data_IF_921807372431
#
_entry.id   IF_921807372431
#
_cell.length_a   1.000
_cell.length_b   1.000
_cell.length_c   1.000
_cell.angle_alpha   90.00
_cell.angle_beta   90.00
_cell.angle_gamma   90.00
#
_symmetry.space_group_name_H-M   'P 1'
#
loop_
_entity.id
_entity.type
_entity.pdbx_description
1 polymer ?
#
# COMPACT_ATOMS: atom_id res chain seq x y z
N UNK A 1 5.95 30.04 -0.33
CA UNK A 1 7.55 29.98 -1.01
C UNK A 1 8.03 31.31 0.70
N UNK A 2 9.27 30.05 0.87
CA UNK A 2 10.78 30.78 1.36
C UNK A 2 11.28 32.34 0.67
N UNK A 3 11.41 33.04 1.04
CA UNK A 3 12.20 34.86 0.63
C UNK A 3 13.46 34.30 0.49
N UNK A 4 14.07 34.50 -0.46
CA UNK A 4 14.96 34.69 -1.46
C UNK A 4 16.20 35.11 -0.73
N UNK A 5 16.14 36.08 0.43
CA UNK A 5 16.82 36.70 1.59
C UNK A 5 17.47 35.47 2.33
N UNK A 6 16.25 34.35 2.87
CA UNK A 6 16.29 33.72 3.69
C UNK A 6 16.62 32.41 3.38
N UNK A 7 16.60 32.01 1.85
CA UNK A 7 17.32 31.08 1.15
C UNK A 7 19.09 31.36 0.75
N UNK A 8 19.19 32.58 1.12
CA UNK A 8 20.72 32.88 0.41
C UNK A 8 21.45 32.66 2.31
N UNK A 9 20.38 33.08 3.08
CA UNK A 9 20.98 32.99 4.21
C UNK A 9 21.28 31.34 4.85
N UNK A 10 20.79 30.66 4.18
CA UNK A 10 20.59 28.80 4.77
C UNK A 10 21.66 28.65 3.49
N UNK A 11 22.19 28.85 2.60
CA UNK A 11 22.55 28.74 1.13
C UNK A 11 23.33 27.14 1.73
N UNK A 12 24.55 27.44 2.72
CA UNK A 12 25.70 26.09 3.40
C UNK A 12 25.42 25.74 3.75
N UNK A 13 23.82 25.88 4.80
CA UNK A 13 23.60 25.39 5.70
C UNK A 13 22.22 24.36 5.36
N UNK A 14 22.12 23.20 5.18
CA UNK A 14 21.04 22.39 5.15
C UNK A 14 20.17 22.06 6.39
N UNK A 15 20.81 22.37 7.70
CA UNK A 15 20.37 22.01 8.99
C UNK A 15 19.72 22.94 9.64
N UNK A 16 20.35 24.55 9.41
CA UNK A 16 19.87 25.42 9.68
C UNK A 16 18.27 25.70 8.99
N UNK A 17 18.49 25.52 7.50
CA UNK A 17 17.26 25.31 6.58
C UNK A 17 16.24 24.42 6.82
N UNK A 18 16.28 23.43 7.48
CA UNK A 18 15.01 22.21 7.85
C UNK A 18 14.80 22.80 9.20
N UNK A 19 15.57 23.36 9.82
CA UNK A 19 15.11 23.73 11.22
C UNK A 19 14.14 25.03 11.50
N UNK A 20 14.71 26.64 10.32
CA UNK A 20 14.29 27.03 10.01
C UNK A 20 12.45 27.09 9.04
N UNK A 21 12.77 25.90 8.13
CA UNK A 21 11.19 25.53 7.50
C UNK A 21 10.55 25.19 8.74
N UNK A 22 11.12 23.97 9.56
CA UNK A 22 10.34 23.21 10.16
C UNK A 22 9.89 24.55 11.60
N UNK A 23 10.17 25.05 12.04
CA UNK A 23 9.89 26.19 13.14
C UNK A 23 8.41 27.41 12.12
N UNK A 24 8.93 27.33 11.00
CA UNK A 24 7.84 27.91 10.31
C UNK A 24 6.41 27.09 10.20
N UNK A 25 6.82 25.76 9.87
CA UNK A 25 5.30 25.10 8.94
C UNK A 25 4.53 24.77 10.48
N UNK A 26 5.33 24.44 11.48
CA UNK A 26 4.54 24.02 12.66
C UNK A 26 3.87 25.11 13.28
N UNK A 27 4.17 26.43 13.51
CA UNK A 27 3.62 27.25 13.80
C UNK A 27 1.70 27.10 13.93
N UNK A 28 1.27 26.82 12.55
CA UNK A 28 -0.08 26.02 11.81
C UNK A 28 -0.63 25.30 12.19
N UNK A 29 0.46 24.41 12.16
CA UNK A 29 0.28 23.14 12.02
C UNK A 29 0.62 22.21 13.27
N UNK A 30 0.36 21.00 14.11
CA UNK A 30 0.16 20.08 15.15
C UNK A 30 1.66 19.57 14.67
N UNK A 31 3.01 19.78 15.68
CA UNK A 31 4.24 18.70 15.82
C UNK A 31 3.89 17.45 16.36
N UNK A 32 3.74 16.68 15.49
CA UNK A 32 4.13 15.50 15.93
C UNK A 32 5.16 14.51 15.49
N UNK A 33 5.02 13.20 16.11
CA UNK A 33 6.38 12.38 15.22
C UNK A 33 5.70 11.15 15.22
N UNK A 34 6.09 10.48 14.12
CA UNK A 34 6.89 10.97 12.72
C UNK A 34 6.17 11.88 12.13
N UNK A 35 7.28 12.72 11.58
CA UNK A 35 6.58 13.90 11.13
C UNK A 35 6.61 13.40 9.39
N UNK A 36 4.90 13.78 9.35
CA UNK A 36 4.53 13.21 8.00
C UNK A 36 4.97 13.93 6.40
N UNK A 37 6.25 14.03 6.12
CA UNK A 37 6.83 14.55 4.64
C UNK A 37 5.53 14.76 3.52
N UNK A 38 4.95 13.84 3.36
CA UNK A 38 3.74 13.83 2.27
C UNK A 38 2.89 14.87 2.75
N UNK A 39 1.74 14.79 4.15
CA UNK A 39 1.25 15.65 4.31
C UNK A 39 1.93 17.26 4.11
N UNK A 40 3.41 17.72 4.35
CA UNK A 40 4.10 18.68 4.38
C UNK A 40 4.22 18.82 2.47
N UNK A 41 3.96 18.05 1.69
CA UNK A 41 3.93 18.45 0.45
C UNK A 41 2.12 18.78 -0.11
N UNK A 42 1.27 17.92 0.41
CA UNK A 42 0.26 18.35 -0.01
C UNK A 42 -0.48 19.58 0.81
N UNK A 43 0.40 20.10 1.92
CA UNK A 43 -0.22 21.33 2.02
C UNK A 43 0.35 23.12 1.37
N UNK A 44 1.60 22.18 1.19
CA UNK A 44 2.97 23.05 0.25
C UNK A 44 1.82 23.40 -0.98
N UNK A 45 0.58 22.62 -1.52
CA UNK A 45 0.52 22.53 -3.08
C UNK A 45 1.26 21.48 -3.83
N UNK A 46 2.33 20.68 -3.29
CA UNK A 46 3.07 19.94 -4.01
C UNK A 46 2.19 18.77 -3.90
N UNK A 47 2.04 18.45 -5.50
CA UNK A 47 1.14 16.89 -5.64
C UNK A 47 2.41 15.65 -5.95
N UNK A 48 2.13 14.91 -5.46
CA UNK A 48 3.09 13.48 -5.36
C UNK A 48 2.65 11.98 -5.44
N UNK A 49 3.24 11.66 -6.35
CA UNK A 49 3.10 10.05 -7.37
C UNK A 49 3.96 9.35 -7.34
N UNK A 50 3.80 8.26 -7.01
CA UNK A 50 4.25 7.05 -6.72
C UNK A 50 4.93 6.59 -8.50
N UNK A 51 6.22 5.79 -8.63
CA UNK A 51 6.52 5.16 -9.83
C UNK A 51 7.31 4.23 -9.81
N UNK A 52 7.83 3.74 -10.27
CA UNK A 52 8.87 2.63 -10.41
C UNK A 52 10.06 3.08 -11.65
N UNK A 53 10.77 3.15 -10.41
CA UNK A 53 12.61 3.42 -10.91
C UNK A 53 13.55 2.54 -10.63
N UNK A 54 14.76 2.80 -11.69
CA UNK A 54 15.60 1.87 -11.45
C UNK A 54 16.85 2.17 -10.61
N UNK A 55 16.89 3.51 -10.69
CA UNK A 55 18.31 4.45 -10.60
C UNK A 55 18.02 5.39 -9.54
N UNK A 56 17.18 5.59 -9.11
CA UNK A 56 16.40 7.32 -8.57
C UNK A 56 15.79 6.47 -7.48
N UNK A 57 15.61 7.16 -6.26
CA UNK A 57 14.53 7.11 -4.81
C UNK A 57 13.49 8.44 -5.34
N UNK A 58 13.80 9.42 -6.20
CA UNK A 58 12.61 11.02 -5.83
C UNK A 58 13.05 11.54 -7.49
N UNK A 59 11.93 12.58 -7.47
CA UNK A 59 12.46 13.16 -8.64
C UNK A 59 11.46 14.43 -8.83
N UNK A 60 11.91 15.86 -8.58
CA UNK A 60 11.23 16.94 -8.02
C UNK A 60 10.98 17.46 -9.51
N UNK A 61 9.59 18.42 -10.06
CA UNK A 61 9.66 18.70 -11.32
C UNK A 61 8.80 19.93 -10.89
N UNK A 62 9.22 20.74 -10.82
CA UNK A 62 8.43 22.38 -10.48
C UNK A 62 7.34 22.32 -12.09
N UNK A 63 6.37 23.39 -11.45
CA UNK A 63 5.53 23.50 -12.18
C UNK A 63 6.02 24.34 -13.91
N UNK A 64 5.01 24.19 -15.06
CA UNK A 64 5.44 24.54 -15.85
C UNK A 64 4.24 25.05 -16.61
N UNK A 65 4.26 26.23 -17.63
CA UNK A 65 2.98 26.20 -18.52
C UNK A 65 2.10 25.40 -19.39
N UNK A 66 2.73 24.57 -19.26
CA UNK A 66 1.91 23.28 -20.03
C UNK A 66 1.37 22.19 -18.50
N UNK A 67 1.82 22.28 -17.86
CA UNK A 67 1.67 21.33 -16.45
C UNK A 67 1.58 22.74 -15.29
N UNK A 68 1.07 22.93 -14.66
CA UNK A 68 0.70 24.09 -13.94
C UNK A 68 0.64 23.57 -12.24
N UNK A 69 1.46 22.48 -11.81
CA UNK A 69 1.28 21.43 -10.55
C UNK A 69 2.79 21.51 -10.55
N UNK A 70 3.37 22.05 -8.96
CA UNK A 70 4.48 21.17 -8.56
C UNK A 70 4.66 19.58 -8.21
N UNK A 71 5.40 18.53 -8.97
CA UNK A 71 5.07 17.42 -8.67
C UNK A 71 6.37 16.63 -7.84
N UNK A 72 6.07 15.98 -7.37
CA UNK A 72 7.15 14.70 -6.56
C UNK A 72 6.76 13.63 -7.01
N UNK A 73 7.82 12.73 -7.84
CA UNK A 73 7.46 11.37 -8.16
C UNK A 73 8.67 10.85 -7.34
N UNK A 74 7.79 9.94 -6.56
CA UNK A 74 8.33 8.59 -5.62
C UNK A 74 8.38 7.26 -6.09
N UNK A 75 9.93 6.71 -5.32
CA UNK A 75 10.39 5.36 -5.85
C UNK A 75 9.42 4.27 -4.71
N UNK A 76 8.25 3.73 -5.90
CA UNK A 76 7.37 2.89 -5.51
C UNK A 76 8.10 1.35 -4.51
N UNK A 77 9.12 1.13 -5.57
CA UNK A 77 9.52 -0.20 -4.98
C UNK A 77 10.19 -0.12 -3.99
N UNK A 78 10.37 1.27 -3.13
CA UNK A 78 11.32 1.74 -1.97
C UNK A 78 10.70 1.18 -0.65
N UNK A 79 11.42 0.88 0.31
CA UNK A 79 10.37 1.06 1.99
C UNK A 79 9.37 1.92 2.06
N UNK A 80 8.70 2.23 2.71
CA UNK A 80 7.72 3.41 3.30
C UNK A 80 9.18 4.38 3.86
N UNK A 81 10.01 3.99 4.62
CA UNK A 81 10.52 4.75 5.65
C UNK A 81 11.43 5.65 4.53
N UNK A 82 12.35 4.49 3.35
CA UNK A 82 13.05 5.37 2.27
C UNK A 82 12.14 6.06 1.49
N UNK A 83 10.40 6.05 1.20
CA UNK A 83 9.43 6.67 0.59
C UNK A 83 9.30 8.54 1.55
N UNK A 84 9.54 8.17 2.66
CA UNK A 84 9.59 9.28 3.63
C UNK A 84 10.81 10.24 3.43
N UNK A 85 11.61 9.69 3.40
CA UNK A 85 12.74 10.57 3.06
C UNK A 85 12.89 10.94 2.05
N UNK A 86 13.11 10.67 0.83
CA UNK A 86 12.89 10.99 -0.52
C UNK A 86 11.90 11.86 -0.54
N UNK A 87 10.73 11.75 -0.18
CA UNK A 87 9.53 13.04 -0.25
C UNK A 87 10.27 14.30 0.56
N UNK A 88 10.73 14.05 1.65
CA UNK A 88 11.85 15.12 2.43
C UNK A 88 12.52 16.01 1.72
N UNK A 89 13.65 14.43 0.90
CA UNK A 89 14.33 15.59 0.25
C UNK A 89 14.23 16.07 -1.34
N UNK A 90 13.04 16.07 -1.61
CA UNK A 90 12.52 16.51 -2.84
C UNK A 90 11.87 17.76 -2.31
N UNK A 91 11.22 17.99 -1.50
CA UNK A 91 10.64 18.86 -0.53
C UNK A 91 11.76 20.02 -0.08
N UNK A 92 12.95 19.76 -0.12
CA UNK A 92 14.35 20.53 -0.08
C UNK A 92 14.89 20.99 -1.41
N UNK A 93 14.38 20.10 -2.47
CA UNK A 93 14.53 21.15 -3.73
C UNK A 93 13.42 21.68 -4.43
N UNK A 94 12.58 21.95 -3.51
CA UNK A 94 11.23 22.78 -4.20
C UNK A 94 11.35 24.09 -3.38
N UNK A 95 12.02 23.97 -1.82
CA UNK A 95 12.60 25.24 -1.45
C UNK A 95 13.64 26.03 -1.76
N UNK A 96 14.50 25.32 -2.54
CA UNK A 96 15.66 25.63 -3.06
C UNK A 96 15.84 25.78 -4.82
N UNK A 97 15.05 25.09 -5.23
CA UNK A 97 15.16 25.19 -6.76
C UNK A 97 13.73 25.63 -7.67
N UNK A 98 12.88 25.40 -7.13
CA UNK A 98 11.45 26.16 -7.46
C UNK A 98 11.62 27.11 -8.78
N UNK A 99 12.25 28.33 -8.18
CA UNK A 99 13.12 29.61 -8.97
C UNK A 99 14.25 29.24 -10.20
N UNK A 100 14.58 28.18 -10.32
CA UNK A 100 16.10 27.96 -10.96
C UNK A 100 14.90 27.28 -12.46
N UNK A 101 15.19 27.66 -13.53
CA UNK A 101 14.64 27.61 -15.05
C UNK A 101 13.86 26.42 -14.91
N UNK A 102 12.75 26.41 -15.80
CA UNK A 102 11.96 24.98 -15.73
C UNK A 102 12.73 23.62 -16.40
N UNK A 103 14.21 23.90 -17.22
CA UNK A 103 14.50 23.00 -17.79
C UNK A 103 15.69 22.16 -16.82
N UNK A 104 15.80 22.06 -15.94
CA UNK A 104 16.28 21.07 -14.84
C UNK A 104 15.76 19.95 -14.65
N UNK A 105 15.26 19.02 -15.41
CA UNK A 105 15.28 17.30 -14.99
C UNK A 105 16.74 16.95 -14.97
N UNK A 106 16.71 16.44 -13.37
CA UNK A 106 17.76 16.30 -12.61
C UNK A 106 17.43 14.54 -12.71
N UNK A 107 17.62 14.05 -14.05
CA UNK A 107 17.71 12.53 -13.67
C UNK A 107 19.57 12.77 -14.52
N UNK A 108 20.56 12.18 -13.39
CA UNK A 108 21.98 11.10 -13.53
C UNK A 108 23.01 12.26 -13.62
N UNK A 109 22.84 13.03 -13.29
CA UNK A 109 24.25 14.12 -13.47
C UNK A 109 24.11 15.63 -12.55
N UNK A 110 23.32 15.19 -11.69
CA UNK A 110 22.94 16.30 -10.63
C UNK A 110 24.21 16.86 -9.69
N UNK A 111 24.63 18.35 -9.79
CA UNK A 111 25.68 19.04 -8.98
C UNK A 111 25.97 17.69 -7.01
N UNK A 112 26.49 17.22 -7.32
CA UNK A 112 26.96 16.44 -5.98
C UNK A 112 26.65 17.34 -4.26
N UNK A 113 26.88 19.08 -4.68
CA UNK A 113 26.96 19.46 -3.18
C UNK A 113 25.36 19.86 -3.35
N UNK A 114 24.27 19.70 -4.34
CA UNK A 114 22.76 20.01 -4.18
C UNK A 114 22.17 18.79 -3.60
N UNK A 115 22.78 17.44 -3.87
CA UNK A 115 22.40 16.43 -3.24
C UNK A 115 22.50 15.84 -1.89
N UNK A 116 24.25 16.42 -1.77
CA UNK A 116 24.23 16.33 -0.16
C UNK A 116 23.40 17.23 0.82
N UNK A 117 23.13 18.58 0.33
CA UNK A 117 22.50 19.26 0.99
C UNK A 117 21.01 18.63 1.43
N UNK A 118 20.28 18.38 0.13
CA UNK A 118 19.10 18.03 0.25
C UNK A 118 18.75 16.29 1.14
N UNK A 119 19.85 15.71 1.18
CA UNK A 119 19.98 14.45 1.74
C UNK A 119 19.88 14.92 3.51
N UNK A 120 20.98 16.25 3.77
CA UNK A 120 21.36 16.89 5.22
C UNK A 120 20.17 17.71 5.73
N UNK A 121 19.19 18.05 4.29
CA UNK A 121 17.63 18.66 5.03
C UNK A 121 16.98 17.69 5.13
N UNK A 122 16.95 16.65 4.39
CA UNK A 122 15.85 15.49 4.68
C UNK A 122 16.42 14.89 5.95
N UNK A 123 17.30 14.38 6.48
CA UNK A 123 17.55 13.53 7.40
C UNK A 123 17.46 14.83 9.19
N UNK A 124 17.49 16.23 8.43
CA UNK A 124 17.87 17.31 9.61
C UNK A 124 16.15 17.59 10.09
N UNK A 125 15.20 17.51 8.77
CA UNK A 125 13.74 17.77 8.77
C UNK A 125 13.32 16.78 9.81
N UNK A 126 13.46 15.41 9.50
CA UNK A 126 12.83 14.37 9.92
C UNK A 126 13.14 13.57 10.82
N UNK A 127 14.87 14.01 11.50
CA UNK A 127 15.48 13.97 12.85
C UNK A 127 15.50 14.76 13.38
N UNK A 128 14.92 15.91 13.82
CA UNK A 128 15.80 17.38 14.15
C UNK A 128 16.57 16.83 15.54
N UNK A 129 17.52 17.61 15.60
CA UNK A 129 19.05 17.64 16.47
C UNK A 129 18.14 17.37 18.28
N UNK A 130 17.43 18.48 18.11
CA UNK A 130 17.08 18.62 19.84
C UNK A 130 16.24 17.43 20.17
N UNK A 131 15.15 16.99 19.44
CA UNK A 131 14.19 16.13 19.42
C UNK A 131 15.03 14.61 19.77
N UNK A 132 15.94 14.31 18.12
CA UNK A 132 17.10 13.39 18.34
C UNK A 132 17.60 12.91 19.83
N UNK A 133 17.91 13.79 20.80
CA UNK A 133 18.52 14.21 21.78
C UNK A 133 17.70 13.88 22.71
N UNK A 134 16.68 14.15 23.15
CA UNK A 134 15.65 13.70 23.58
C UNK A 134 15.25 12.26 23.77
N UNK A 135 15.19 11.60 22.29
CA UNK A 135 14.86 10.39 22.37
C UNK A 135 16.07 9.14 22.82
N UNK A 136 17.31 10.18 22.78
CA UNK A 136 18.70 9.04 23.03
C UNK A 136 18.73 9.24 24.70
N UNK A 137 18.29 10.49 25.23
CA UNK A 137 18.72 10.54 26.96
C UNK A 137 17.54 9.73 27.34
N UNK A 138 16.08 9.48 26.87
CA UNK A 138 15.01 8.43 27.02
C UNK A 138 14.89 7.34 27.51
N UNK A 139 16.73 6.58 26.34
CA UNK A 139 16.73 5.56 25.99
C UNK A 139 17.97 5.27 26.66
N UNK A 140 18.46 5.80 26.78
CA UNK A 140 19.94 5.70 27.23
C UNK A 140 20.37 6.38 28.09
N UNK A 141 20.28 6.63 29.67
CA UNK A 141 20.28 8.18 30.57
C UNK A 141 22.35 7.49 30.88
N UNK A 142 22.69 8.10 30.51
CA UNK A 142 24.18 7.84 30.42
C UNK A 142 25.28 8.32 29.36
N UNK A 143 26.23 7.76 29.16
CA UNK A 143 27.54 8.28 28.06
C UNK A 143 27.50 6.94 27.92
N UNK A 144 27.40 5.93 28.02
CA UNK A 144 27.43 4.49 27.29
C UNK A 144 26.87 4.21 25.64
N UNK A 145 28.14 3.58 25.07
CA UNK A 145 27.50 3.48 23.74
C UNK A 145 26.33 2.71 23.19
N UNK A 146 25.35 3.69 22.45
CA UNK A 146 24.26 3.07 22.04
C UNK A 146 24.17 1.85 21.14
N UNK A 147 23.42 1.08 21.55
CA UNK A 147 23.16 -0.47 20.92
C UNK A 147 22.00 0.02 19.49
N UNK A 148 22.32 -1.29 18.38
CA UNK A 148 21.62 -1.07 17.44
C UNK A 148 20.21 -1.56 17.93
N UNK A 149 19.37 -2.07 18.77
CA UNK A 149 18.10 -1.91 19.19
C UNK A 149 17.92 -0.95 19.73
N UNK A 150 18.47 0.12 20.27
CA UNK A 150 18.38 1.97 20.71
C UNK A 150 18.03 2.33 19.56
N UNK A 151 18.84 2.26 18.74
CA UNK A 151 19.07 3.02 17.47
C UNK A 151 17.84 2.50 16.56
N UNK A 152 17.51 1.27 16.28
CA UNK A 152 15.92 0.92 15.69
C UNK A 152 14.83 1.24 16.59
N UNK A 153 14.72 2.07 17.79
CA UNK A 153 13.70 2.50 18.81
C UNK A 153 13.36 3.89 18.22
N UNK A 154 14.58 4.22 18.04
CA UNK A 154 15.11 6.19 18.01
C UNK A 154 14.30 6.28 16.44
N UNK A 155 14.75 5.45 15.27
CA UNK A 155 14.66 4.94 13.74
C UNK A 155 12.74 4.74 14.28
N UNK A 156 12.15 4.10 14.83
CA UNK A 156 11.13 3.92 14.65
C UNK A 156 10.23 5.30 15.33
N UNK A 157 10.62 5.65 15.99
CA UNK A 157 10.22 6.66 16.76
C UNK A 157 9.70 8.29 15.54
N UNK A 158 10.42 8.40 14.99
CA UNK A 158 10.72 9.37 13.64
C UNK A 158 9.88 8.16 12.44
N UNK A 159 9.99 7.05 12.06
CA UNK A 159 9.42 6.76 10.90
C UNK A 159 10.67 6.68 10.01
N UNK A 160 11.90 6.83 10.26
CA UNK A 160 12.97 6.51 9.26
C UNK A 160 13.88 5.09 9.27
N UNK A 161 14.31 4.65 8.39
CA UNK A 161 15.34 3.50 8.40
C UNK A 161 16.20 3.68 9.36
N UNK A 162 16.91 2.30 10.05
CA UNK A 162 17.49 2.12 10.83
C UNK A 162 19.17 2.57 10.09
N UNK A 163 19.40 2.49 9.13
CA UNK A 163 20.79 3.50 8.80
C UNK A 163 21.15 4.45 8.84
N UNK A 164 19.19 5.76 7.88
CA UNK A 164 19.36 6.90 8.18
C UNK A 164 19.55 7.40 9.64
N UNK A 165 18.86 6.46 10.72
CA UNK A 165 19.25 7.11 12.03
C UNK A 165 20.64 6.64 12.48
N UNK A 166 21.15 5.88 12.35
CA UNK A 166 22.49 4.90 12.44
C UNK A 166 23.18 6.60 11.86
N UNK A 167 23.56 7.12 10.68
CA UNK A 167 24.19 8.07 10.08
C UNK A 167 24.22 9.42 10.71
N UNK A 168 22.34 9.92 10.95
CA UNK A 168 22.46 10.94 11.76
C UNK A 168 23.25 11.08 13.14
N UNK A 169 22.98 10.30 13.93
CA UNK A 169 23.14 9.86 15.22
C UNK A 169 25.00 10.21 15.28
N UNK A 170 25.60 8.94 14.33
CA UNK A 170 26.67 8.85 14.04
C UNK A 170 28.06 10.24 13.52
N UNK A 171 27.02 11.54 13.18
CA UNK A 171 27.04 12.52 12.38
C UNK A 171 27.14 13.48 13.61
N UNK A 172 25.90 13.63 14.40
CA UNK A 172 25.75 14.74 15.06
C UNK A 172 26.52 14.32 17.06
N UNK A 173 26.80 13.15 16.85
CA UNK A 173 26.53 12.26 18.56
C UNK A 173 27.91 11.44 18.10
N UNK A 174 29.27 11.65 17.82
CA UNK A 174 30.18 10.64 17.14
C UNK A 174 30.69 9.51 18.12
N UNK A 175 30.63 10.07 19.89
CA UNK A 175 30.99 10.05 20.83
C UNK A 175 30.30 8.50 21.50
N UNK A 176 28.52 8.04 21.44
CA UNK A 176 27.91 7.46 21.63
C UNK A 176 27.41 6.32 20.46
N UNK A 177 28.24 6.41 19.76
CA UNK A 177 28.23 5.23 19.08
C UNK A 177 29.53 5.18 17.89
N UNK A 178 30.15 3.71 17.81
CA UNK A 178 30.83 3.18 17.10
C UNK A 178 30.79 3.24 15.62
N UNK A 179 32.04 3.07 14.59
CA UNK A 179 32.22 3.74 13.38
C UNK A 179 31.60 1.81 12.81
N UNK A 180 30.34 1.20 12.03
CA UNK A 180 30.31 0.45 11.58
C UNK A 180 30.46 0.59 9.99
N UNK A 181 30.61 -0.15 9.41
CA UNK A 181 30.87 -0.41 7.83
C UNK A 181 29.08 -0.72 7.15
N UNK A 182 28.45 -0.76 6.40
CA UNK A 182 27.78 -0.72 5.75
C UNK A 182 27.67 -2.84 5.58
N UNK A 183 28.14 -3.21 5.99
CA UNK A 183 28.50 -5.22 5.93
C UNK A 183 28.17 -5.08 6.99
N UNK A 184 28.09 -4.47 7.65
CA UNK A 184 28.12 -4.66 9.60
C UNK A 184 26.53 -4.33 9.71
N UNK A 185 26.34 -3.13 9.56
CA UNK A 185 24.63 -2.76 9.16
C UNK A 185 23.79 -3.79 8.88
N UNK A 186 24.02 -4.03 7.85
CA UNK A 186 23.22 -5.27 7.34
C UNK A 186 23.08 -6.43 7.79
N UNK A 187 23.98 -6.97 8.74
CA UNK A 187 24.11 -8.16 9.50
C UNK A 187 23.61 -8.32 11.02
N UNK A 188 22.93 -6.66 10.69
CA UNK A 188 21.66 -6.69 12.09
C UNK A 188 20.27 -6.90 11.63
N UNK A 189 20.31 -6.86 10.29
CA UNK A 189 19.00 -7.31 10.16
C UNK A 189 17.69 -7.06 10.70
N UNK A 190 17.60 -5.08 10.72
CA UNK A 190 16.91 -4.50 11.26
C UNK A 190 15.44 -4.68 10.94
N UNK A 191 14.81 -5.06 9.55
CA UNK A 191 13.24 -5.34 9.65
C UNK A 191 13.10 -6.62 9.98
N UNK A 192 13.42 -7.68 10.25
CA UNK A 192 13.70 -8.77 11.55
C UNK A 192 13.70 -7.89 12.85
N UNK A 193 14.32 -7.62 13.64
CA UNK A 193 14.46 -7.22 14.78
C UNK A 193 13.07 -6.29 15.07
N UNK A 194 12.88 -5.20 13.88
CA UNK A 194 11.79 -4.43 13.96
C UNK A 194 10.43 -5.04 14.63
N UNK A 195 10.30 -6.50 13.41
CA UNK A 195 9.00 -6.70 13.71
C UNK A 195 9.26 -7.85 14.84
N UNK A 196 10.38 -8.07 15.91
CA UNK A 196 10.25 -8.65 17.11
C UNK A 196 9.81 -7.97 18.00
N UNK A 197 10.42 -6.42 18.29
CA UNK A 197 10.14 -5.61 19.16
C UNK A 197 8.54 -5.39 18.92
N UNK A 198 7.74 -6.13 17.83
CA UNK A 198 6.27 -5.37 18.03
C UNK A 198 5.82 -4.37 17.01
N UNK A 199 7.03 -3.53 16.36
CA UNK A 199 6.20 -2.33 15.80
C UNK A 199 6.20 -3.16 14.16
N UNK A 200 5.11 -1.31 13.87
CA UNK A 200 4.48 -1.96 12.37
C UNK A 200 4.80 -0.30 12.07
N UNK A 201 5.00 -0.81 10.68
CA UNK A 201 4.79 0.87 9.71
C UNK A 201 3.24 1.20 9.54
N UNK A 202 2.56 0.80 10.05
CA UNK A 202 1.14 1.21 9.50
C UNK A 202 0.62 2.60 9.74
N UNK A 203 1.07 3.13 11.22
CA UNK A 203 0.95 4.65 11.26
C UNK A 203 1.70 5.49 10.11
N UNK A 204 3.07 4.89 9.60
CA UNK A 204 3.18 5.70 8.24
C UNK A 204 2.92 5.62 6.90
N UNK A 205 1.87 4.29 6.55
CA UNK A 205 1.10 4.44 5.45
C UNK A 205 -0.17 5.52 5.79
N UNK A 206 -0.62 5.06 6.97
CA UNK A 206 -1.98 5.71 6.98
C UNK A 206 -1.50 7.18 6.47
N UNK A 207 -0.64 8.04 6.93
CA UNK A 207 0.04 9.11 6.85
C UNK A 207 0.37 9.26 5.34
N UNK A 208 0.44 8.51 5.05
CA UNK A 208 0.92 8.48 3.39
C UNK A 208 -0.39 9.00 2.69
N UNK A 209 -1.57 7.52 2.90
CA UNK A 209 -2.44 7.87 2.26
C UNK A 209 -3.67 9.08 2.31
N UNK A 210 -3.47 9.19 3.73
CA UNK A 210 -4.58 10.41 4.41
C UNK A 210 -4.01 11.39 3.69
N UNK A 211 -2.65 11.68 3.08
CA UNK A 211 -2.39 13.21 2.35
C UNK A 211 -2.10 12.59 0.69
N UNK A 212 -2.83 11.95 0.39
CA UNK A 212 -2.37 11.77 -0.93
C UNK A 212 -3.77 11.57 -1.83
N UNK A 213 -3.96 13.22 -2.39
CA UNK A 213 -4.78 13.32 -3.17
C UNK A 213 -5.24 12.84 -4.60
N UNK A 214 -4.41 12.18 -5.33
CA UNK A 214 -4.62 11.49 -6.62
C UNK A 214 -4.16 9.91 -6.35
N UNK A 215 -4.85 9.79 -5.41
CA UNK A 215 -4.49 7.42 -5.67
C UNK A 215 -5.27 7.19 -6.70
N UNK A 216 -6.38 8.03 -7.09
CA UNK A 216 -7.19 7.12 -8.03
C UNK A 216 -6.33 7.30 -9.53
N UNK A 217 -6.56 5.96 -10.35
CA UNK A 217 -5.89 6.32 -11.66
C UNK A 217 -6.75 7.19 -12.58
N UNK A 218 -6.01 8.44 -13.24
CA UNK A 218 -6.80 9.19 -14.02
C UNK A 218 -6.86 8.55 -15.60
N UNK A 219 -6.77 7.21 -15.48
CA UNK A 219 -6.70 6.10 -16.29
C UNK A 219 -7.94 4.83 -16.27
N UNK A 220 -8.52 5.63 -17.46
CA UNK A 220 -10.30 5.12 -17.29
C UNK A 220 -10.36 3.72 -16.22
N UNK A 221 -11.34 3.25 -15.95
CA UNK A 221 -12.00 2.09 -15.09
C UNK A 221 -11.90 0.76 -16.13
N UNK A 222 -11.64 0.95 -17.26
CA UNK A 222 -12.00 0.32 -18.30
C UNK A 222 -10.83 -0.47 -18.33
N UNK A 223 -9.64 0.33 -18.36
CA UNK A 223 -7.96 -0.39 -18.32
C UNK A 223 -7.38 -0.91 -17.48
N UNK A 224 -8.44 -1.00 -16.22
CA UNK A 224 -8.14 -1.80 -15.15
C UNK A 224 -8.92 -2.67 -15.33
N UNK A 225 -10.22 -2.91 -15.75
CA UNK A 225 -11.06 -3.75 -16.54
C UNK A 225 -10.55 -4.67 -17.18
N UNK A 226 -9.81 -4.15 -18.16
CA UNK A 226 -9.18 -5.13 -19.22
C UNK A 226 -7.33 -5.85 -18.82
N UNK A 227 -6.74 -5.21 -17.54
CA UNK A 227 -5.85 -5.68 -17.11
C UNK A 227 -6.13 -6.79 -16.06
N UNK A 228 -7.39 -6.36 -15.62
CA UNK A 228 -7.79 -7.66 -14.92
C UNK A 228 -7.96 -9.39 -15.68
N UNK A 229 -8.92 -8.75 -16.62
CA UNK A 229 -9.34 -9.87 -17.03
C UNK A 229 -7.94 -10.76 -17.72
N UNK A 230 -6.73 -9.51 -18.49
CA UNK A 230 -5.86 -10.14 -18.90
C UNK A 230 -4.86 -10.72 -18.34
N UNK A 231 -4.55 -10.18 -16.96
CA UNK A 231 -3.53 -11.00 -15.92
C UNK A 231 -3.83 -11.50 -14.55
N UNK A 232 -5.09 -10.50 -14.38
CA UNK A 232 -5.42 -10.80 -12.85
C UNK A 232 -6.16 -12.40 -12.59
N UNK A 233 -7.31 -12.47 -13.40
CA UNK A 233 -7.86 -13.28 -13.49
C UNK A 233 -6.71 -14.87 -13.41
N UNK A 234 -6.03 -14.89 -14.27
CA UNK A 234 -5.40 -16.11 -14.20
C UNK A 234 -3.95 -16.34 -13.46
N UNK A 235 -3.41 -14.95 -12.72
CA UNK A 235 -2.79 -14.92 -11.62
C UNK A 235 -3.64 -15.61 -10.77
N UNK A 236 -4.52 -15.34 -9.93
CA UNK A 236 -5.44 -15.73 -8.92
C UNK A 236 -5.81 -17.24 -9.06
N UNK A 237 -6.61 -17.94 -10.47
CA UNK A 237 -6.15 -19.07 -10.58
C UNK A 237 -4.73 -19.81 -10.62
N UNK A 238 -4.04 -19.30 -11.24
CA UNK A 238 -2.93 -20.17 -10.15
C UNK A 238 -2.36 -20.07 -8.76
N UNK A 239 -3.21 -18.97 -7.92
CA UNK A 239 -2.78 -18.98 -6.26
C UNK A 239 -3.78 -19.83 -5.90
N UNK A 240 -4.61 -20.31 -6.50
CA UNK A 240 -5.34 -21.50 -6.65
C UNK A 240 -5.26 -23.32 -7.31
N UNK A 241 -3.88 -23.01 -7.56
CA UNK A 241 -3.15 -24.24 -8.64
C UNK A 241 -3.76 -24.49 -9.79
N UNK A 242 -4.47 -23.86 -10.52
CA UNK A 242 -4.21 -24.08 -11.59
C UNK A 242 -2.83 -24.12 -12.86
N UNK A 243 -2.84 -25.46 -13.92
CA UNK A 243 -1.18 -25.15 -14.35
C UNK A 243 -1.84 -24.87 -15.75
N UNK A 244 -1.53 -23.72 -16.61
CA UNK A 244 -2.04 -24.18 -17.72
C UNK A 244 -1.34 -22.77 -18.66
N UNK A 245 -1.34 -22.71 -20.20
CA UNK A 245 -0.67 -21.72 -20.91
C UNK A 245 -1.74 -20.31 -21.03
N UNK A 246 -1.38 -19.07 -21.27
CA UNK A 246 -2.19 -18.47 -21.55
C UNK A 246 -3.07 -18.64 -22.73
N UNK A 247 -2.24 -18.80 -23.70
CA UNK A 247 -2.81 -18.62 -25.22
C UNK A 247 -3.68 -20.23 -24.87
N UNK A 248 -4.01 -21.17 -25.12
CA UNK A 248 -4.71 -22.00 -25.35
C UNK A 248 -5.90 -22.07 -23.84
N UNK A 249 -5.89 -21.35 -22.95
CA UNK A 249 -6.65 -20.91 -21.67
C UNK A 249 -7.90 -19.89 -22.67
N UNK A 250 -7.52 -18.91 -23.50
CA UNK A 250 -8.39 -18.04 -23.56
C UNK A 250 -9.36 -18.38 -24.09
N UNK A 251 -9.11 -19.52 -25.27
CA UNK A 251 -10.26 -19.75 -26.26
C UNK A 251 -11.00 -21.01 -24.89
N UNK A 252 -10.93 -21.69 -24.38
CA UNK A 252 -11.41 -22.24 -24.03
C UNK A 252 -12.29 -21.20 -22.88
N UNK A 253 -11.74 -20.23 -22.22
CA UNK A 253 -12.68 -19.51 -21.52
C UNK A 253 -13.50 -18.93 -22.40
N UNK A 254 -13.35 -18.37 -23.24
CA UNK A 254 -13.78 -17.09 -24.42
C UNK A 254 -15.55 -18.37 -24.40
N UNK A 255 -15.32 -19.34 -24.48
CA UNK A 255 -16.28 -20.14 -25.30
C UNK A 255 -17.13 -20.45 -24.13
N UNK A 256 -16.56 -21.09 -22.71
CA UNK A 256 -17.36 -21.34 -21.68
C UNK A 256 -17.96 -20.33 -20.75
N UNK A 257 -17.52 -18.68 -21.44
CA UNK A 257 -18.25 -17.46 -20.98
C UNK A 257 -19.25 -17.40 -21.84
N UNK A 258 -19.04 -17.80 -23.09
CA UNK A 258 -20.54 -17.44 -24.06
C UNK A 258 -21.55 -18.47 -24.24
N UNK A 259 -21.16 -19.63 -23.88
CA UNK A 259 -21.75 -21.31 -24.07
C UNK A 259 -22.17 -21.45 -22.93
N UNK A 260 -21.62 -21.07 -21.60
CA UNK A 260 -21.79 -21.51 -20.27
C UNK A 260 -21.95 -23.01 -20.32
N UNK A 261 -22.96 -24.10 -19.66
CA UNK A 261 -23.24 -25.11 -19.06
C UNK A 261 -23.49 -25.88 -21.10
N UNK A 262 -23.45 -25.54 -22.04
CA UNK A 262 -23.78 -25.64 -23.66
C UNK A 262 -22.61 -26.01 -24.14
N UNK A 263 -21.41 -25.80 -23.38
CA UNK A 263 -19.80 -25.89 -23.83
C UNK A 263 -19.75 -26.69 -23.38
N UNK A 264 -18.70 -27.32 -24.62
CA UNK A 264 -18.51 -28.70 -24.40
C UNK A 264 -17.01 -29.10 -23.69
N UNK A 265 -16.43 -27.79 -23.15
CA UNK A 265 -15.78 -27.43 -22.16
C UNK A 265 -16.49 -27.33 -20.51
N UNK A 266 -17.41 -27.21 -20.37
CA UNK A 266 -17.94 -26.95 -19.11
C UNK A 266 -18.16 -28.32 -18.32
N UNK A 267 -17.14 -29.18 -18.38
CA UNK A 267 -16.98 -30.75 -17.84
C UNK A 267 -15.81 -30.71 -16.26
N UNK A 268 -16.16 -31.59 -15.57
CA UNK A 268 -15.39 -31.49 -14.30
C UNK A 268 -14.16 -31.65 -14.71
N UNK A 269 -13.79 -32.28 -15.97
CA UNK A 269 -11.97 -32.09 -16.56
C UNK A 269 -11.51 -31.00 -16.69
N UNK A 270 -11.89 -29.70 -17.00
CA UNK A 270 -12.35 -28.50 -17.29
C UNK A 270 -12.22 -27.53 -16.02
N UNK A 271 -12.74 -27.83 -14.83
CA UNK A 271 -12.99 -27.26 -13.81
C UNK A 271 -11.69 -26.13 -13.11
N UNK A 272 -10.74 -26.11 -13.47
CA UNK A 272 -9.98 -25.09 -13.58
C UNK A 272 -10.07 -23.92 -14.43
N UNK A 273 -10.15 -24.06 -15.49
CA UNK A 273 -11.09 -23.16 -16.33
C UNK A 273 -12.38 -22.73 -16.56
N UNK A 274 -13.15 -23.22 -15.94
CA UNK A 274 -14.56 -23.36 -15.93
C UNK A 274 -14.98 -22.05 -14.67
N UNK A 275 -14.05 -22.37 -13.73
CA UNK A 275 -13.57 -21.44 -11.97
C UNK A 275 -13.10 -20.07 -13.08
N UNK A 276 -11.84 -20.01 -13.82
CA UNK A 276 -11.29 -19.24 -14.78
C UNK A 276 -12.21 -18.52 -15.22
N UNK A 277 -13.33 -18.43 -16.11
CA UNK A 277 -14.42 -18.24 -16.71
C UNK A 277 -15.56 -17.95 -16.00
N UNK A 278 -15.77 -18.49 -15.31
CA UNK A 278 -16.99 -17.51 -14.55
C UNK A 278 -15.78 -16.62 -12.87
N UNK A 279 -14.73 -16.71 -12.85
CA UNK A 279 -13.44 -15.24 -12.17
C UNK A 279 -13.74 -14.06 -12.82
N UNK A 280 -13.61 -14.25 -14.11
CA UNK A 280 -13.93 -13.21 -15.33
C UNK A 280 -14.87 -12.77 -14.90
N UNK A 281 -16.51 -13.34 -15.55
CA UNK A 281 -17.76 -12.96 -15.28
C UNK A 281 -18.14 -12.24 -13.89
N UNK A 282 -17.47 -12.59 -12.80
CA UNK A 282 -17.90 -12.32 -11.00
C UNK A 282 -16.86 -10.39 -11.27
N UNK A 283 -15.61 -10.18 -12.00
CA UNK A 283 -15.14 -9.34 -12.44
C UNK A 283 -16.05 -8.40 -13.09
N UNK A 284 -16.37 -8.72 -14.25
CA UNK A 284 -17.49 -7.80 -15.11
C UNK A 284 -18.43 -7.17 -14.30
N UNK A 285 -19.07 -8.00 -13.55
CA UNK A 285 -19.87 -7.75 -12.33
C UNK A 285 -19.63 -6.43 -11.60
N UNK A 286 -18.61 -6.70 -10.91
CA UNK A 286 -17.73 -6.46 -10.02
C UNK A 286 -17.64 -4.51 -10.64
N UNK A 287 -16.81 -4.68 -11.70
CA UNK A 287 -16.38 -3.37 -12.75
C UNK A 287 -17.59 -2.77 -13.10
N UNK A 288 -18.94 -3.04 -13.51
CA UNK A 288 -19.63 -2.27 -13.93
C UNK A 288 -20.94 -2.44 -12.73
N UNK A 289 -21.11 -2.67 -11.51
CA UNK A 289 -22.08 -2.36 -10.46
C UNK A 289 -20.84 -1.45 -9.43
N UNK A 290 -19.76 -1.00 -9.10
CA UNK A 290 -18.99 -0.76 -8.43
C UNK A 290 -19.23 0.71 -7.62
N UNK A 291 -20.13 1.44 -8.59
CA UNK A 291 -20.20 2.90 -8.48
C UNK A 291 -22.09 3.01 -8.13
N UNK A 292 -22.52 2.35 -8.65
CA UNK A 292 -24.47 2.19 -9.12
C UNK A 292 -25.24 1.79 -8.23
N UNK A 293 -24.59 0.68 -7.66
CA UNK A 293 -25.05 -0.13 -6.75
C UNK A 293 -25.34 0.05 -4.85
N UNK A 294 -25.62 0.05 -4.13
CA UNK A 294 -25.39 -0.46 -3.01
C UNK A 294 -24.74 -1.22 -2.26
N UNK A 295 -23.81 -0.87 -1.37
CA UNK A 295 -22.47 -2.31 -0.87
C UNK A 295 -23.42 -2.66 0.30
N UNK A 296 -23.73 -4.10 0.17
CA UNK A 296 -23.62 -4.43 1.73
C UNK A 296 -23.40 -6.35 1.40
N UNK A 297 -23.58 -6.71 2.33
CA UNK A 297 -23.00 -8.23 2.85
C UNK A 297 -23.72 -9.48 2.04
N UNK A 298 -24.49 -8.80 1.26
CA UNK A 298 -25.60 -10.01 0.53
C UNK A 298 -25.06 -10.40 -0.60
N UNK A 299 -23.90 -9.12 -1.48
CA UNK A 299 -23.50 -9.28 -2.74
C UNK A 299 -22.71 -10.40 -3.01
N UNK A 300 -22.12 -11.27 -1.64
CA UNK A 300 -21.23 -12.29 -1.92
C UNK A 300 -21.80 -13.38 -2.88
N UNK A 301 -23.04 -13.56 -1.86
CA UNK A 301 -24.15 -14.64 -2.71
C UNK A 301 -23.89 -14.28 -4.28
N UNK A 302 -24.11 -13.41 -4.28
CA UNK A 302 -24.03 -12.88 -6.03
C UNK A 302 -23.16 -13.12 -6.61
N UNK A 303 -21.64 -12.54 -6.22
CA UNK A 303 -20.45 -12.83 -6.33
C UNK A 303 -20.03 -13.86 -6.51
N UNK A 304 -20.59 -14.83 -5.47
CA UNK A 304 -20.33 -16.72 -5.48
C UNK A 304 -20.97 -17.39 -6.71
N UNK A 305 -21.89 -16.69 -6.81
CA UNK A 305 -22.57 -17.40 -7.50
C UNK A 305 -22.26 -16.43 -9.62
N UNK A 306 -21.65 -15.51 -9.14
CA UNK A 306 -21.09 -15.25 -10.77
C UNK A 306 -19.72 -16.09 -10.69
N UNK A 307 -19.03 -16.20 -9.90
CA UNK A 307 -17.86 -17.19 -9.96
C UNK A 307 -18.37 -18.41 -10.50
N UNK A 308 -19.14 -19.33 -10.01
CA UNK A 308 -19.11 -20.54 -10.30
C UNK A 308 -20.58 -21.00 -11.72
N UNK A 309 -20.77 -19.44 -12.28
CA UNK A 309 -21.59 -19.71 -13.23
C UNK A 309 -21.20 -19.88 -14.55
N UNK A 310 -20.22 -20.68 -14.77
CA UNK A 310 -19.53 -20.79 -16.16
C UNK A 310 -18.99 -22.57 -15.96
N UNK A 311 -19.45 -23.06 -13.93
CA UNK A 311 -19.16 -24.85 -13.63
C UNK A 311 -20.25 -25.31 -14.24
N UNK A 312 -19.96 -26.59 -14.31
CA UNK A 312 -20.89 -27.74 -14.83
C UNK A 312 -22.36 -27.29 -13.94
N UNK A 313 -22.24 -27.11 -12.50
CA UNK A 313 -23.47 -27.18 -11.64
C UNK A 313 -23.53 -26.14 -10.78
N UNK A 314 -23.61 -25.17 -11.75
CA UNK A 314 -23.81 -23.54 -11.31
C UNK A 314 -24.46 -23.22 -10.00
N UNK A 315 -25.76 -24.19 -9.94
CA UNK A 315 -26.67 -24.19 -8.89
C UNK A 315 -26.05 -24.13 -7.49
N UNK A 316 -24.70 -24.64 -7.35
CA UNK A 316 -23.55 -25.01 -6.10
C UNK A 316 -22.93 -23.41 -5.78
N UNK A 317 -23.36 -22.46 -6.39
CA UNK A 317 -22.59 -20.96 -6.71
C UNK A 317 -24.17 -20.30 -5.67
N UNK A 318 -23.61 -19.09 -4.45
CA UNK A 318 -24.24 -18.55 -4.17
C UNK A 318 -24.81 -18.85 -2.79
N UNK A 319 -25.16 -20.35 -2.40
CA UNK A 319 -25.92 -20.84 -1.41
C UNK A 319 -24.66 -20.85 -0.40
N UNK A 320 -25.01 -20.69 0.81
CA UNK A 320 -24.53 -20.72 2.23
C UNK A 320 -24.11 -22.24 2.68
N UNK A 321 -23.12 -22.26 3.23
CA UNK A 321 -22.87 -24.06 3.45
C UNK A 321 -23.69 -24.56 4.74
N UNK A 322 -23.98 -25.84 4.93
CA UNK A 322 -24.78 -26.17 5.72
C UNK A 322 -23.64 -27.06 6.51
N UNK A 323 -22.63 -27.78 6.50
CA UNK A 323 -21.89 -28.02 7.34
C UNK A 323 -20.16 -27.15 8.22
N UNK A 324 -19.29 -27.70 9.16
CA UNK A 324 -18.68 -27.21 8.95
C UNK A 324 -17.54 -27.78 7.96
N UNK A 325 -16.68 -26.80 7.80
CA UNK A 325 -15.78 -27.06 6.65
C UNK A 325 -14.29 -26.49 7.40
N UNK A 326 -13.06 -27.07 6.99
CA UNK A 326 -11.83 -27.32 7.22
C UNK A 326 -11.27 -26.19 6.37
N UNK A 327 -10.33 -25.13 6.71
CA UNK A 327 -9.35 -24.55 5.28
C UNK A 327 -8.25 -24.97 5.38
N UNK A 328 -7.72 -26.15 4.52
CA UNK A 328 -6.60 -26.75 4.46
C UNK A 328 -5.52 -25.53 4.45
N UNK A 329 -4.47 -25.57 5.20
CA UNK A 329 -3.39 -25.03 5.66
C UNK A 329 -3.78 -23.94 6.60
N UNK A 330 -4.75 -23.45 6.71
CA UNK A 330 -5.36 -22.20 7.89
C UNK A 330 -5.33 -22.84 9.49
N UNK A 331 -4.86 -22.13 10.25
CA UNK A 331 -4.69 -22.50 12.03
C UNK A 331 -5.74 -21.65 12.95
N UNK A 332 -6.94 -21.67 12.35
CA UNK A 332 -7.94 -21.11 12.60
C UNK A 332 -8.74 -22.10 12.08
N UNK A 333 -10.47 -21.85 13.49
CA UNK A 333 -11.83 -22.27 13.17
C UNK A 333 -12.42 -22.02 12.35
N UNK A 334 -12.97 -21.98 11.09
CA UNK A 334 -14.09 -21.63 10.74
C UNK A 334 -15.90 -21.60 11.70
N UNK A 335 -16.51 -19.98 11.33
CA UNK A 335 -17.85 -20.25 12.15
C UNK A 335 -18.03 -21.68 11.92
N UNK A 336 -19.31 -21.50 12.96
CA UNK A 336 -20.26 -22.86 12.74
C UNK A 336 -21.40 -22.74 11.97
N UNK A 337 -21.71 -23.62 10.99
CA UNK A 337 -22.53 -23.03 9.85
C UNK A 337 -23.40 -22.39 10.07
N UNK A 338 -23.99 -23.04 11.33
CA UNK A 338 -25.50 -22.20 11.81
C UNK A 338 -25.40 -20.89 11.99
N UNK A 339 -23.86 -20.71 12.40
CA UNK A 339 -23.96 -19.14 12.98
C UNK A 339 -23.36 -18.22 11.63
N UNK A 340 -23.29 -18.82 10.10
CA UNK A 340 -23.01 -17.85 9.26
C UNK A 340 -23.99 -16.85 9.32
N UNK A 341 -25.21 -16.71 8.82
CA UNK A 341 -25.84 -16.07 8.60
C UNK A 341 -26.10 -14.83 9.46
N UNK A 342 -26.58 -15.58 10.93
CA UNK A 342 -26.01 -14.39 12.15
C UNK A 342 -24.59 -13.36 12.12
N UNK A 343 -23.68 -14.25 11.93
CA UNK A 343 -21.99 -13.70 11.55
C UNK A 343 -22.66 -12.81 10.17
N UNK A 344 -22.84 -12.65 9.00
CA UNK A 344 -22.82 -12.27 7.93
C UNK A 344 -23.53 -10.89 8.04
N UNK A 345 -24.71 -11.02 8.99
CA UNK A 345 -25.85 -9.69 9.70
C UNK A 345 -24.73 -8.66 10.27
N UNK A 346 -24.32 -9.28 11.27
CA UNK A 346 -23.26 -8.81 12.06
C UNK A 346 -21.99 -7.70 11.38
N UNK A 347 -21.21 -8.85 10.02
CA UNK A 347 -20.86 -7.86 9.16
C UNK A 347 -21.40 -6.97 8.37
N UNK A 348 -22.61 -7.21 8.07
CA UNK A 348 -23.34 -5.76 7.91
C UNK A 348 -23.44 -4.84 7.85
N UNK A 349 -23.23 -4.62 9.23
CA UNK A 349 -23.08 -3.39 9.87
C UNK A 349 -22.22 -2.32 10.27
N UNK A 350 -20.98 -3.67 9.97
CA UNK A 350 -20.20 -2.53 9.67
C UNK A 350 -19.51 -2.11 8.31
N UNK A 351 -20.18 -2.60 7.10
CA UNK A 351 -20.43 -2.24 5.44
C UNK A 351 -21.21 -1.21 5.34
N UNK A 352 -22.39 -1.19 6.26
CA UNK A 352 -23.51 -0.24 6.13
C UNK A 352 -22.85 1.09 6.71
N UNK A 353 -22.15 0.92 7.91
CA UNK A 353 -21.21 2.10 8.40
C UNK A 353 -20.50 2.95 7.37
N UNK A 354 -19.51 1.79 6.85
CA UNK A 354 -18.40 2.28 5.94
C UNK A 354 -19.09 3.25 4.75
N UNK A 355 -20.31 2.24 4.02
CA UNK A 355 -20.91 3.63 3.47
C UNK A 355 -21.82 4.93 3.96
N UNK A 356 -22.15 4.81 4.91
CA UNK A 356 -22.66 6.22 5.48
C UNK A 356 -21.85 6.69 6.00
N UNK A 357 -20.69 6.19 6.23
CA UNK A 357 -19.74 7.42 6.82
C UNK A 357 -18.47 7.73 6.32
N UNK A 358 -18.40 7.10 5.18
CA UNK A 358 -16.76 7.52 4.33
C UNK A 358 -16.83 8.78 3.89
N UNK A 359 -17.31 9.79 3.79
CA UNK A 359 -17.14 11.12 3.83
C UNK A 359 -16.48 11.33 5.23
N UNK A 360 -16.55 11.12 5.83
CA UNK A 360 -15.91 11.79 7.23
C UNK A 360 -14.27 10.75 7.69
N UNK A 361 -14.76 9.79 7.02
CA UNK A 361 -13.20 9.10 7.28
C UNK A 361 -12.26 9.21 6.46
N UNK A 362 -11.16 9.28 7.23
CA UNK A 362 -9.63 8.80 6.62
C UNK A 362 -9.50 8.08 5.44
N UNK A 363 -8.66 8.21 4.41
CA UNK A 363 -8.47 7.19 3.47
C UNK A 363 -7.94 6.27 4.30
N UNK A 364 -6.85 6.36 4.98
CA UNK A 364 -6.49 4.80 5.46
C UNK A 364 -7.40 4.00 6.37
N UNK A 365 -8.26 5.10 6.92
CA UNK A 365 -9.31 3.95 8.03
C UNK A 365 -10.12 3.45 6.80
N UNK A 366 -10.49 4.03 5.35
CA UNK A 366 -11.25 3.43 5.02
C UNK A 366 -10.66 2.16 4.44
N UNK A 367 -9.07 2.04 3.89
CA UNK A 367 -8.44 0.85 3.37
C UNK A 367 -9.08 -0.57 4.77
N UNK A 368 -8.59 0.11 6.13
CA UNK A 368 -8.21 -0.49 7.07
C UNK A 368 -9.38 -1.50 7.15
N UNK A 369 -11.10 -0.64 7.35
CA UNK A 369 -12.06 -1.24 7.21
C UNK A 369 -12.45 -2.28 6.67
N UNK A 370 -12.41 -1.89 5.38
CA UNK A 370 -12.20 -2.90 3.63
C UNK A 370 -11.23 -4.30 4.05
N UNK A 371 -10.30 -3.78 4.86
CA UNK A 371 -9.13 -4.96 5.16
C UNK A 371 -9.72 -6.21 6.01
N UNK A 372 -10.39 -5.32 7.26
CA UNK A 372 -11.27 -6.20 8.92
C UNK A 372 -12.41 -7.04 7.78
N UNK A 373 -12.52 -6.36 6.77
CA UNK A 373 -14.41 -6.78 6.12
C UNK A 373 -13.57 -7.83 5.35
N UNK A 374 -13.02 -8.11 4.65
CA UNK A 374 -12.19 -8.99 4.08
C UNK A 374 -11.74 -10.16 4.97
N UNK A 375 -10.97 -9.75 6.35
CA UNK A 375 -10.70 -10.73 6.70
C UNK A 375 -12.00 -11.39 7.54
N UNK A 376 -12.19 -11.06 7.77
CA UNK A 376 -13.73 -11.06 8.73
C UNK A 376 -14.85 -12.42 8.06
N UNK A 377 -14.80 -12.27 6.74
CA UNK A 377 -15.75 -12.89 4.96
C UNK A 377 -14.52 -14.15 5.18
N UNK A 378 -13.11 -14.01 5.77
CA UNK A 378 -12.15 -15.45 5.33
C UNK A 378 -12.86 -16.53 6.51
N UNK A 379 -12.88 -15.53 7.37
CA UNK A 379 -12.80 -16.21 8.85
C UNK A 379 -14.48 -17.23 8.51
N UNK A 380 -14.90 -16.44 8.74
CA UNK A 380 -16.47 -16.57 8.41
C UNK A 380 -16.94 -18.06 7.23
N UNK A 381 -15.93 -17.63 6.30
CA UNK A 381 -16.29 -19.04 5.28
C UNK A 381 -17.55 -19.09 4.74
N UNK A 382 -18.51 -18.15 4.36
CA UNK A 382 -19.82 -18.42 4.18
C UNK A 382 -20.65 -19.44 3.26
N UNK A 383 -19.52 -20.06 2.18
CA UNK A 383 -19.93 -20.75 0.79
C UNK A 383 -19.20 -22.04 1.44
N UNK A 384 -19.83 -23.32 0.20
CA UNK A 384 -19.40 -24.71 0.21
C UNK A 384 -17.51 -24.30 -0.20
N UNK A 385 -17.24 -23.90 -1.00
CA UNK A 385 -16.27 -23.39 -1.91
C UNK A 385 -16.18 -21.74 -2.82
N UNK A 386 -15.35 -21.08 -2.83
CA UNK A 386 -14.74 -19.71 -3.81
C UNK A 386 -14.93 -19.05 -2.61
N UNK A 387 -14.59 -19.29 -1.42
CA UNK A 387 -14.70 -18.13 -0.20
C UNK A 387 -13.65 -16.89 -0.10
N UNK A 388 -11.93 -17.61 -0.90
CA UNK A 388 -11.21 -16.96 -0.91
C UNK A 388 -11.17 -15.65 -1.96
N UNK A 389 -11.99 -16.18 -2.99
CA UNK A 389 -11.72 -15.67 -4.56
C UNK A 389 -13.11 -14.80 -4.30
N UNK A 390 -14.30 -14.74 -3.60
CA UNK A 390 -15.18 -14.21 -3.44
C UNK A 390 -15.09 -12.77 -2.29
N UNK A 391 -14.36 -12.98 -1.42
CA UNK A 391 -13.99 -12.28 -0.29
C UNK A 391 -13.29 -11.04 -0.93
N UNK A 392 -12.15 -11.53 -2.06
CA UNK A 392 -11.08 -10.73 -2.72
C UNK A 392 -12.18 -10.18 -3.82
N UNK A 393 -12.61 -10.75 -4.01
CA UNK A 393 -13.72 -9.90 -5.50
C UNK A 393 -14.32 -8.78 -4.46
N UNK A 394 -14.91 -8.98 -3.44
CA UNK A 394 -15.77 -7.79 -2.61
C UNK A 394 -15.03 -6.70 -1.90
N UNK A 395 -13.63 -7.18 -1.53
CA UNK A 395 -12.78 -6.12 -1.22
C UNK A 395 -12.33 -5.46 -2.56
N UNK A 396 -12.26 -6.21 -3.35
CA UNK A 396 -11.76 -5.43 -4.81
C UNK A 396 -13.00 -4.23 -5.21
N UNK A 397 -14.01 -4.46 -5.01
CA UNK A 397 -15.87 -3.88 -5.20
C UNK A 397 -15.62 -2.60 -4.10
N UNK A 398 -15.55 -3.22 -3.14
CA UNK A 398 -15.34 -1.78 -2.21
C UNK A 398 -14.32 -0.58 -2.28
N UNK A 399 -12.66 -1.63 -3.22
CA UNK A 399 -11.63 -0.09 -3.11
C UNK A 399 -12.01 0.81 -4.19
N UNK A 400 -13.15 -0.02 -5.41
CA UNK A 400 -13.55 0.18 -6.72
C UNK A 400 -14.28 1.85 -6.30
N UNK A 401 -15.32 1.17 -4.96
CA UNK A 401 -16.32 2.12 -4.83
C UNK A 401 -15.78 3.52 -4.24
N UNK A 402 -14.72 3.60 -3.42
CA UNK A 402 -14.19 4.41 -2.36
C UNK A 402 -13.32 4.92 -3.04
N UNK A 403 -13.30 4.50 -4.80
CA UNK A 403 -12.02 5.76 -5.34
C UNK A 403 -10.43 4.57 -5.47
N UNK A 404 -10.20 3.94 -4.85
CA UNK A 404 -9.06 3.65 -4.62
C UNK A 404 -8.57 2.31 -5.96
N UNK A 405 -7.88 2.20 -6.62
CA UNK A 405 -6.95 1.39 -7.22
C UNK A 405 -7.36 -0.55 -7.53
N UNK A 406 -8.13 -1.02 -7.90
CA UNK A 406 -8.14 -2.46 -7.82
C UNK A 406 -6.71 -3.54 -7.60
N UNK A 407 -6.37 -3.99 -6.85
CA UNK A 407 -5.75 -4.70 -7.12
C UNK A 407 -5.36 -6.07 -7.22
N UNK A 408 -4.57 -7.12 -7.58
CA UNK A 408 -4.85 -8.50 -6.94
C UNK A 408 -3.31 -8.89 -5.94
N UNK A 409 -3.63 -10.41 -5.54
CA UNK A 409 -2.51 -10.77 -4.81
C UNK A 409 -1.52 -11.51 -6.03
N UNK A 410 -0.23 -10.62 -5.95
CA UNK A 410 0.48 -11.47 -6.72
C UNK A 410 1.07 -12.70 -6.45
N UNK A 411 1.28 -14.29 -7.07
CA UNK A 411 1.67 -15.34 -6.48
C UNK A 411 2.68 -15.48 -5.50
N UNK A 412 3.81 -14.72 -6.57
CA UNK A 412 5.50 -14.20 -5.43
C UNK A 412 5.24 -13.91 -4.48
N UNK A 413 3.84 -13.34 -3.98
CA UNK A 413 3.29 -12.55 -2.61
C UNK A 413 2.67 -13.16 -2.07
N UNK A 414 2.22 -14.76 -2.26
CA UNK A 414 1.14 -15.29 -1.48
C UNK A 414 1.34 -15.59 0.04
N UNK A 415 2.07 -15.62 0.12
CA UNK A 415 2.87 -16.28 1.14
C UNK A 415 2.79 -14.91 2.30
N UNK A 416 3.37 -13.94 1.69
CA UNK A 416 3.25 -12.22 2.90
C UNK A 416 1.87 -12.31 3.28
N UNK A 417 0.94 -12.90 2.34
CA UNK A 417 -0.48 -11.98 2.33
C UNK A 417 -1.01 -13.23 3.50
N UNK A 418 -0.94 -14.42 3.04
CA UNK A 418 -1.58 -15.22 4.28
C UNK A 418 -1.05 -15.58 5.49
N UNK A 419 0.34 -15.43 5.57
CA UNK A 419 1.24 -15.07 6.81
C UNK A 419 0.54 -13.95 7.73
N UNK A 420 0.25 -12.82 7.19
CA UNK A 420 -0.47 -11.68 7.49
C UNK A 420 -1.98 -12.03 8.10
N UNK A 421 -2.69 -12.69 7.30
CA UNK A 421 -3.96 -13.41 7.70
C UNK A 421 -3.94 -14.14 9.06
N UNK A 422 -2.57 -15.20 9.01
CA UNK A 422 -2.30 -15.92 9.97
C UNK A 422 -2.33 -15.74 11.59
N UNK A 423 -1.47 -13.84 11.02
CA UNK A 423 -1.42 -13.30 12.33
C UNK A 423 -2.68 -12.59 12.96
N UNK A 424 -3.23 -11.70 11.97
CA UNK A 424 -4.61 -11.84 12.27
C UNK A 424 -5.22 -12.49 12.76
N UNK A 425 -5.45 -13.76 12.75
CA UNK A 425 -6.80 -14.88 13.04
C UNK A 425 -5.90 -15.16 14.83
N UNK A 426 -4.73 -15.25 14.56
CA UNK A 426 -3.80 -15.80 15.87
C UNK A 426 -3.55 -14.84 17.47
N UNK A 427 -3.12 -13.78 16.87
CA UNK A 427 -2.79 -12.28 17.27
C UNK A 427 -3.85 -11.22 17.80
N UNK A 428 -4.91 -11.56 16.82
CA UNK A 428 -5.87 -10.26 16.64
C UNK A 428 -5.04 -8.57 16.32
N UNK A 429 -3.69 -9.22 15.88
CA UNK A 429 -2.95 -7.59 14.89
C UNK A 429 -3.02 -7.51 13.46
N UNK A 430 -3.96 -6.50 13.43
CA UNK A 430 -4.20 -6.32 11.88
C UNK A 430 -2.82 -5.80 11.17
N UNK A 431 -1.92 -5.54 11.88
CA UNK A 431 -0.40 -4.28 11.24
C UNK A 431 -0.49 -5.06 9.99
N UNK A 432 -0.12 -6.67 10.09
CA UNK A 432 0.68 -7.41 8.94
C UNK A 432 -0.07 -7.01 7.38
N UNK A 433 -1.54 -7.07 7.78
CA UNK A 433 -2.60 -6.84 6.99
C UNK A 433 -2.97 -6.01 6.18
N UNK A 434 -3.07 -4.49 7.16
CA UNK A 434 -2.63 -3.21 6.63
C UNK A 434 -1.48 -2.72 6.05
N UNK A 435 -0.12 -3.42 6.47
CA UNK A 435 0.83 -3.02 5.63
C UNK A 435 1.08 -3.57 4.32
N UNK A 436 0.48 -4.85 3.94
CA UNK A 436 -0.04 -5.22 2.86
C UNK A 436 -0.86 -4.94 2.14
N UNK A 437 -1.86 -4.57 2.25
CA UNK A 437 -2.78 -3.92 1.06
C UNK A 437 -2.41 -2.49 0.91
N UNK A 438 -2.16 -1.64 1.88
CA UNK A 438 -1.29 -0.91 1.17
C UNK A 438 -0.37 -0.99 0.30
N UNK A 439 0.93 -1.54 0.61
CA UNK A 439 1.91 -1.88 -0.65
C UNK A 439 1.36 -2.58 -1.84
N UNK A 440 -0.10 -3.35 -1.56
CA UNK A 440 -0.69 -3.16 -2.93
C UNK A 440 -1.32 -2.57 -3.57
N UNK A 441 -1.83 -1.56 -2.97
CA UNK A 441 -2.47 -0.12 -3.93
C UNK A 441 -1.97 0.65 -3.96
N UNK A 442 -0.69 1.16 -3.55
CA UNK A 442 0.80 1.38 -4.00
C UNK A 442 1.19 1.05 -5.53
N UNK A 443 1.27 -0.25 -5.41
CA UNK A 443 2.24 -1.19 -6.86
C UNK A 443 0.73 -0.57 -8.10
N UNK A 444 -0.79 -1.13 -7.62
CA UNK A 444 -1.59 -1.22 -8.17
C UNK A 444 -2.03 0.05 -9.20
N UNK A 445 -1.82 1.67 -8.04
CA UNK A 445 -1.78 2.73 -8.66
C UNK A 445 -0.28 2.33 -9.35
N UNK A 446 0.40 2.60 -9.34
CA UNK A 446 1.71 2.47 -10.52
C UNK A 446 1.67 1.93 -11.62
N UNK A 447 1.21 0.32 -11.61
CA UNK A 447 0.87 -0.13 -12.93
C UNK A 447 -0.56 0.59 -13.76
N UNK A 448 -1.41 0.90 -13.17
CA UNK A 448 -2.56 1.29 -13.48
C UNK A 448 -2.45 2.77 -14.21
N UNK A 449 -1.34 3.65 -13.52
CA UNK A 449 -0.73 4.64 -14.30
C UNK A 449 -0.02 4.50 -15.36
N UNK A 450 0.94 3.38 -15.84
CA UNK A 450 1.79 3.13 -16.70
C UNK A 450 0.45 2.86 -18.15
N UNK A 451 0.93 3.72 -19.28
CA UNK A 451 0.64 3.49 -20.57
C UNK A 451 0.43 2.65 -21.13
N UNK A 452 -0.16 1.73 -21.54
CA UNK A 452 0.22 0.75 -22.21
C UNK A 452 1.37 0.74 -23.63
N UNK A 453 2.16 0.35 -23.41
CA UNK A 453 3.30 0.26 -24.92
C UNK A 453 1.55 0.05 -25.52
N UNK A 454 1.41 0.60 -26.83
CA UNK A 454 0.82 0.04 -27.94
C UNK A 454 1.29 -1.27 -28.15
N UNK A 455 0.48 -1.85 -28.02
CA UNK A 455 0.79 -4.04 -28.84
C UNK A 455 0.33 -3.69 -30.38
#
# INVERSE_FOLDING_TARGET
>A
MLDKEILNQYRNDAQGLAKYFSEQYFKEHEKAFPINPFQVLTDLGIHFVFRNFDKMEGLFMPSTADMPIDLVAINAKSPITRQRFSAAHELCHFLKDADTQPTFMCAISSNEYKEKYAESFAASFLMPEDELRIQIDNLHPGDDELTFDDILKIADYFGTSFRACYYRIRNLFPYLIAYYSSKELSKYKSETHRKKLGFSYTKLYEGLFDAWEDISPTNSLEFARRLFKSKYVYNDARLEGVKTTYDAASEIIEDLQENRQVSDYCTESYDGFCNVAGHSVMYDFIFETAYNDRIDIYQLSTLNKKLFSCCPNPEYGGSTRKDNVLVLGAKFETVDWRDVMPELIKLNDTVSLLESESGELSRSRIVELIADIHHRITVIHPFPDGNGRTSRGFMIKMLIRYGMPPFYIDVERKEEYYNALEIADKENDFNALYEYIFKALIRAHVELATRPKTI
#
